data_IF_006007581327
#
_entry.id   IF_006007581327
#
_cell.length_a   1.000
_cell.length_b   1.000
_cell.length_c   1.000
_cell.angle_alpha   90.00
_cell.angle_beta   90.00
_cell.angle_gamma   90.00
#
_symmetry.space_group_name_H-M   'P 1'
#
loop_
_entity.id
_entity.type
_entity.pdbx_description
1 polymer ?
#
# COMPACT_ATOMS: atom_id res chain seq x y z
N UNK A 1 -24.03 -7.67 -26.08
CA UNK A 1 -23.57 -6.27 -25.36
C UNK A 1 -22.85 -5.85 -24.69
N UNK A 2 -21.47 -5.49 -25.45
CA UNK A 2 -20.18 -5.49 -24.83
C UNK A 2 -20.56 -4.70 -23.39
N UNK A 3 -20.12 -5.45 -22.37
CA UNK A 3 -20.20 -4.83 -20.68
C UNK A 3 -19.07 -3.90 -20.58
N UNK A 4 -19.91 -2.45 -20.65
CA UNK A 4 -18.22 -1.57 -20.57
C UNK A 4 -17.41 -1.83 -19.01
N UNK A 5 -16.12 -1.59 -19.14
CA UNK A 5 -14.86 -1.92 -18.43
C UNK A 5 -15.15 -1.69 -16.93
N UNK A 6 -15.55 -1.84 -16.52
CA UNK A 6 -15.85 -0.84 -15.01
C UNK A 6 -14.53 0.44 -14.77
N UNK A 7 -14.99 1.24 -14.25
CA UNK A 7 -13.78 2.27 -13.31
C UNK A 7 -12.51 2.09 -12.50
N UNK A 8 -11.22 2.12 -12.90
CA UNK A 8 -10.31 1.76 -12.12
C UNK A 8 -10.70 1.58 -10.42
N UNK A 9 -10.30 0.93 -9.62
CA UNK A 9 -10.54 1.53 -8.06
C UNK A 9 -9.58 1.34 -6.84
N UNK A 10 -8.44 1.25 -6.91
CA UNK A 10 -7.37 0.70 -5.67
C UNK A 10 -8.17 0.92 -4.91
N UNK A 11 -7.84 -0.51 -3.90
CA UNK A 11 -8.01 0.14 -2.54
C UNK A 11 -7.43 0.86 -1.64
N UNK A 12 -7.73 1.76 -1.20
CA UNK A 12 -7.23 2.86 -0.33
C UNK A 12 -8.04 2.95 1.41
N UNK A 13 -7.23 3.66 2.00
CA UNK A 13 -7.26 4.03 3.53
C UNK A 13 -7.09 5.65 3.32
N UNK A 14 -7.94 6.81 4.03
CA UNK A 14 -7.86 8.13 4.26
C UNK A 14 -7.58 8.16 5.55
N UNK A 15 -6.01 8.61 5.79
CA UNK A 15 -5.80 8.72 7.25
C UNK A 15 -5.28 10.40 7.89
N UNK A 16 -5.94 10.76 8.78
CA UNK A 16 -5.42 12.23 8.95
C UNK A 16 -4.22 12.27 10.28
N UNK A 17 -3.11 12.37 10.00
CA UNK A 17 -2.23 11.84 11.07
C UNK A 17 -0.94 12.65 10.55
N UNK A 18 0.43 12.32 11.02
CA UNK A 18 1.54 13.15 10.79
C UNK A 18 2.37 11.72 10.37
N UNK A 19 3.37 11.85 9.12
CA UNK A 19 4.48 11.41 8.65
C UNK A 19 5.31 11.82 9.39
N UNK A 20 6.33 10.93 9.95
CA UNK A 20 7.35 10.85 11.06
C UNK A 20 8.73 10.28 9.57
N UNK A 21 9.82 10.59 9.76
CA UNK A 21 10.70 10.36 8.48
C UNK A 21 12.18 10.62 9.83
N UNK A 22 12.59 9.29 9.94
CA UNK A 22 13.98 9.22 10.54
C UNK A 22 14.96 8.43 9.99
N UNK A 23 16.56 9.32 10.35
CA UNK A 23 17.19 8.06 9.88
C UNK A 23 18.54 9.59 8.90
N UNK A 24 19.64 9.30 8.96
CA UNK A 24 20.61 10.12 7.96
C UNK A 24 21.00 9.65 6.54
N UNK A 25 20.75 8.28 6.93
CA UNK A 25 21.26 7.43 6.01
C UNK A 25 20.21 6.58 5.35
N UNK A 26 19.53 5.47 5.54
CA UNK A 26 18.28 5.13 5.62
C UNK A 26 17.49 5.46 6.39
N UNK A 27 16.44 6.21 5.17
CA UNK A 27 15.33 6.47 5.49
C UNK A 27 14.13 6.04 6.37
N UNK A 28 13.55 6.12 7.30
CA UNK A 28 12.08 5.06 7.98
C UNK A 28 11.19 5.84 7.99
N UNK A 29 10.16 5.45 7.84
CA UNK A 29 8.85 6.42 7.54
C UNK A 29 7.66 5.26 8.68
N UNK A 30 7.23 6.22 9.20
CA UNK A 30 6.13 5.96 10.02
C UNK A 30 5.04 6.74 9.94
N UNK A 31 3.71 6.50 9.74
CA UNK A 31 2.33 7.32 9.85
C UNK A 31 1.92 7.38 11.81
N UNK A 32 1.97 8.45 12.62
CA UNK A 32 1.24 8.32 13.53
C UNK A 32 0.06 9.24 13.79
N UNK A 33 -1.15 8.60 14.24
CA UNK A 33 -1.92 9.50 14.34
C UNK A 33 -2.51 10.45 15.17
N UNK A 34 -1.96 10.20 16.28
CA UNK A 34 -1.52 11.19 17.52
C UNK A 34 -0.28 12.37 16.82
N UNK A 35 0.23 13.10 17.96
CA UNK A 35 0.75 13.84 17.41
C UNK A 35 2.22 13.31 18.48
N UNK A 36 3.36 13.31 17.73
CA UNK A 36 4.52 12.20 18.34
C UNK A 36 5.13 13.10 19.07
N UNK A 37 5.96 12.73 20.04
CA UNK A 37 7.11 13.59 20.74
C UNK A 37 8.30 14.15 20.30
N UNK A 38 8.58 13.33 18.96
CA UNK A 38 9.33 13.97 18.16
C UNK A 38 8.50 14.84 17.43
N UNK A 39 9.79 16.33 16.87
CA UNK A 39 9.25 17.36 15.68
C UNK A 39 10.35 17.28 15.02
N UNK A 40 11.03 16.24 14.84
CA UNK A 40 11.83 16.56 13.75
C UNK A 40 11.50 16.46 12.11
N UNK A 41 11.42 16.47 11.12
CA UNK A 41 10.95 16.26 9.55
C UNK A 41 9.61 15.19 10.09
N UNK A 42 8.66 16.30 10.27
CA UNK A 42 7.13 16.03 10.49
C UNK A 42 6.19 16.62 9.36
N UNK A 43 5.54 16.00 8.76
CA UNK A 43 4.44 16.77 8.31
C UNK A 43 3.37 16.16 9.00
N UNK A 44 2.13 17.30 8.76
CA UNK A 44 0.46 16.65 9.03
C UNK A 44 -0.13 16.89 8.10
N UNK A 45 -1.02 15.88 7.70
CA UNK A 45 -1.83 16.08 6.80
C UNK A 45 -3.22 15.08 6.49
N UNK A 46 -3.86 15.21 5.62
CA UNK A 46 -4.56 13.84 5.63
C UNK A 46 -4.04 13.16 4.48
N UNK A 47 -3.89 12.21 4.85
CA UNK A 47 -2.70 11.06 3.66
C UNK A 47 -3.76 9.84 3.15
N UNK A 48 -3.56 9.38 2.05
CA UNK A 48 -3.62 8.61 1.69
C UNK A 48 -2.93 7.23 1.72
N UNK A 49 -3.09 5.79 1.98
CA UNK A 49 -2.92 4.63 1.79
C UNK A 49 -2.96 3.84 1.40
N UNK A 50 -2.42 3.01 -0.11
CA UNK A 50 -2.76 2.45 -0.77
C UNK A 50 -1.36 0.80 -0.99
N UNK A 51 -2.01 -0.18 -1.06
CA UNK A 51 -1.25 -1.46 -1.05
C UNK A 51 -0.83 -2.03 -2.30
N UNK A 52 0.56 -2.19 -2.46
CA UNK A 52 1.33 -2.68 -3.13
C UNK A 52 1.68 -3.86 -3.12
N UNK A 53 1.61 -5.05 -4.45
CA UNK A 53 2.37 -6.34 -4.68
C UNK A 53 3.31 -5.79 -4.96
N UNK A 54 4.54 -6.75 -4.33
CA UNK A 54 6.06 -6.87 -5.19
C UNK A 54 6.19 -7.71 -6.28
N UNK A 55 7.22 -7.00 -7.12
CA UNK A 55 7.49 -8.06 -8.48
C UNK A 55 8.24 -9.10 -8.18
N UNK A 56 8.01 -10.39 -9.13
CA UNK A 56 9.04 -11.47 -8.84
C UNK A 56 10.44 -10.91 -9.42
N UNK A 57 11.35 -11.25 -8.07
CA UNK A 57 12.86 -11.02 -8.83
C UNK A 57 13.16 -9.61 -8.83
N UNK A 58 12.09 -8.66 -8.74
CA UNK A 58 12.59 -6.62 -8.42
C UNK A 58 11.60 -6.26 -7.05
N UNK A 59 11.82 -6.28 -6.14
CA UNK A 59 11.29 -6.33 -4.76
C UNK A 59 11.14 -4.68 -4.87
N UNK A 60 12.16 -3.87 -5.29
CA UNK A 60 12.24 -2.55 -5.23
C UNK A 60 10.90 -1.69 -5.83
N UNK A 61 10.27 -2.83 -6.92
CA UNK A 61 9.24 -2.70 -7.69
C UNK A 61 7.90 -3.16 -7.33
N UNK A 62 6.78 -2.22 -7.21
CA UNK A 62 5.79 -2.94 -6.68
C UNK A 62 4.49 -1.95 -7.25
N UNK A 63 3.38 -3.15 -7.52
CA UNK A 63 2.30 -2.55 -8.33
C UNK A 63 1.58 -2.25 -7.39
N UNK A 64 0.82 -0.95 -7.63
CA UNK A 64 -0.52 -0.56 -6.64
C UNK A 64 -1.91 -1.50 -7.26
N UNK A 65 -2.57 -2.04 -7.16
CA UNK A 65 -3.71 -2.86 -8.35
C UNK A 65 -4.75 -1.56 -8.21
N UNK A 66 -5.02 -1.77 -9.76
CA UNK A 66 -6.78 -0.85 -9.46
C UNK A 66 -7.72 -1.56 -10.19
N UNK A 67 -7.23 -2.81 -11.04
CA UNK A 67 -8.30 -3.29 -11.75
C UNK A 67 -7.60 -4.94 -11.88
N UNK A 68 -8.46 -5.75 -11.69
CA UNK A 68 -7.93 -7.34 -12.19
C UNK A 68 -8.55 -8.05 -13.76
N UNK A 69 -8.44 -8.20 -14.84
CA UNK A 69 -8.92 -8.59 -15.69
C UNK A 69 -8.24 -10.46 -15.55
N UNK A 70 -9.83 -11.18 -15.37
CA UNK A 70 -9.40 -12.68 -15.64
C UNK A 70 -9.48 -13.30 -16.86
N UNK A 71 -8.45 -13.86 -17.60
CA UNK A 71 -8.55 -14.96 -18.82
C UNK A 71 -9.69 -15.31 -19.32
N UNK A 72 -10.88 -15.72 -18.49
CA UNK A 72 -12.28 -15.82 -19.18
C UNK A 72 -13.20 -14.46 -19.09
N UNK A 73 -13.08 -13.29 -19.15
CA UNK A 73 -13.52 -12.25 -19.13
C UNK A 73 -14.22 -11.55 -18.36
N UNK A 74 -14.07 -11.87 -16.80
CA UNK A 74 -14.86 -10.99 -15.63
C UNK A 74 -13.45 -10.03 -15.67
N UNK A 75 -14.24 -8.50 -15.04
CA UNK A 75 -13.23 -7.87 -14.39
C UNK A 75 -13.18 -7.40 -12.89
N UNK A 76 -12.35 -7.62 -12.52
CA UNK A 76 -12.89 -7.11 -11.05
C UNK A 76 -11.91 -5.65 -10.51
N UNK A 77 -12.58 -4.91 -9.39
CA UNK A 77 -11.48 -4.15 -9.06
C UNK A 77 -12.06 -3.77 -7.35
N UNK A 78 -11.52 -2.46 -6.86
CA UNK A 78 -11.19 -2.69 -5.34
C UNK A 78 -11.17 -3.99 -4.52
N UNK A 79 -12.05 -4.23 -3.65
CA UNK A 79 -11.74 -5.18 -2.62
C UNK A 79 -11.87 -6.89 -3.13
N UNK A 80 -12.64 -6.36 -4.18
CA UNK A 80 -12.85 -8.08 -4.92
C UNK A 80 -11.35 -8.76 -5.89
N UNK A 81 -11.13 -7.40 -6.44
CA UNK A 81 -9.82 -7.66 -7.01
C UNK A 81 -8.53 -8.21 -6.19
N UNK A 82 -8.60 -7.27 -4.51
CA UNK A 82 -8.00 -7.64 -3.87
C UNK A 82 -7.56 -8.97 -3.32
N UNK A 83 -8.98 -9.49 -2.82
CA UNK A 83 -8.91 -10.30 -2.11
C UNK A 83 -8.93 -11.54 -3.14
N UNK A 84 -9.56 -11.75 -4.72
CA UNK A 84 -8.41 -12.47 -5.68
C UNK A 84 -7.42 -12.24 -5.74
N UNK A 85 -6.24 -11.73 -6.24
CA UNK A 85 -4.88 -11.22 -5.87
C UNK A 85 -4.36 -12.35 -4.59
N UNK A 86 -4.82 -12.05 -3.47
CA UNK A 86 -4.39 -12.60 -2.30
C UNK A 86 -4.75 -13.95 -1.83
N UNK A 87 -5.51 -14.18 -2.34
CA UNK A 87 -6.43 -15.95 -1.83
C UNK A 87 -6.76 -16.60 -2.50
N UNK A 88 -7.07 -16.23 -4.41
CA UNK A 88 -7.31 -17.43 -5.37
C UNK A 88 -6.27 -16.93 -7.03
N UNK A 89 -5.44 -16.09 -6.62
CA UNK A 89 -4.60 -15.92 -7.77
C UNK A 89 -4.16 -16.63 -8.50
N UNK A 90 -3.39 -18.08 -7.58
CA UNK A 90 -2.73 -19.45 -7.97
C UNK A 90 -3.59 -19.92 -9.18
N UNK A 91 -5.72 -19.69 -8.82
CA UNK A 91 -6.02 -20.29 -10.12
C UNK A 91 -6.20 -19.78 -11.27
N UNK A 92 -5.70 -18.39 -11.20
CA UNK A 92 -6.03 -18.02 -12.60
C UNK A 92 -4.47 -17.04 -12.66
N UNK A 93 -3.21 -17.42 -12.87
CA UNK A 93 -1.70 -16.86 -13.25
C UNK A 93 -1.43 -16.07 -14.40
N UNK A 94 -2.21 -16.32 -15.02
CA UNK A 94 -2.54 -15.44 -16.55
C UNK A 94 -3.27 -14.06 -16.31
N UNK A 95 -4.60 -13.91 -15.18
CA UNK A 95 -4.86 -13.24 -14.99
C UNK A 95 -4.36 -11.75 -15.18
N UNK A 96 -4.34 -10.84 -15.74
CA UNK A 96 -3.70 -8.97 -15.65
C UNK A 96 -4.01 -8.88 -14.80
N UNK A 97 -3.53 -7.87 -13.80
CA UNK A 97 -3.28 -6.88 -13.25
C UNK A 97 -2.81 -5.14 -13.69
N UNK A 98 -3.80 -3.95 -14.01
CA UNK A 98 -3.85 -3.23 -14.07
C UNK A 98 -3.61 -2.08 -13.35
N UNK A 99 -2.93 -1.05 -13.00
CA UNK A 99 -2.68 -0.40 -11.92
C UNK A 99 -1.16 0.43 -11.79
N UNK A 100 -1.13 1.27 -11.04
CA UNK A 100 0.74 2.51 -10.95
C UNK A 100 1.31 1.43 -10.65
N UNK A 101 2.66 1.60 -10.98
CA UNK A 101 3.84 0.96 -10.20
C UNK A 101 4.21 2.14 -9.15
N UNK A 102 5.39 1.77 -8.18
CA UNK A 102 6.08 2.89 -7.11
C UNK A 102 6.33 3.89 -7.86
N UNK A 103 6.22 4.17 -9.34
CA UNK A 103 7.17 5.22 -9.86
C UNK A 103 6.20 5.91 -10.66
N UNK A 104 5.01 5.53 -10.64
CA UNK A 104 3.79 6.54 -11.15
C UNK A 104 3.52 6.19 -12.20
N UNK A 105 4.11 5.28 -12.92
CA UNK A 105 4.02 4.38 -13.89
C UNK A 105 2.89 3.48 -14.71
N UNK A 106 2.11 3.84 -15.57
CA UNK A 106 0.54 2.86 -15.17
C UNK A 106 1.23 1.21 -15.92
N UNK A 107 0.63 0.56 -16.07
CA UNK A 107 1.25 -0.70 -15.61
C UNK A 107 0.53 -1.78 -15.88
N UNK A 108 0.24 -2.86 -17.01
CA UNK A 108 -0.48 -3.85 -17.12
C UNK A 108 0.44 -4.80 -17.34
N UNK A 109 -0.03 -5.82 -15.99
CA UNK A 109 1.26 -7.18 -16.19
C UNK A 109 0.51 -8.37 -15.35
N UNK A 110 0.94 -9.28 -15.96
CA UNK A 110 0.32 -10.69 -15.15
C UNK A 110 0.29 -11.41 -13.93
N UNK A 111 -0.53 -11.83 -12.94
CA UNK A 111 -0.58 -12.34 -11.64
C UNK A 111 0.99 -12.64 -11.57
N UNK A 112 1.04 -13.47 -12.23
CA UNK A 112 2.57 -14.47 -12.29
C UNK A 112 3.62 -13.86 -12.25
N UNK A 113 3.98 -12.47 -12.43
CA UNK A 113 4.71 -11.61 -12.46
C UNK A 113 5.10 -10.75 -11.34
N UNK A 114 4.26 -11.23 -10.23
CA UNK A 114 3.78 -10.86 -8.85
C UNK A 114 4.31 -11.57 -7.76
N UNK A 115 5.29 -10.67 -6.75
CA UNK A 115 5.13 -11.83 -5.44
C UNK A 115 4.46 -11.55 -4.73
N UNK A 116 3.44 -12.77 -4.83
CA UNK A 116 2.51 -12.50 -3.20
C UNK A 116 3.28 -13.63 -2.15
N UNK A 117 4.17 -14.09 -1.93
CA UNK A 117 4.97 -14.50 -1.19
C UNK A 117 5.71 -13.58 -0.65
N UNK A 118 6.05 -12.52 -0.89
CA UNK A 118 6.77 -11.06 -0.30
C UNK A 118 5.15 -10.08 0.58
N UNK A 119 5.89 -9.85 1.48
CA UNK A 119 4.97 -9.03 2.28
C UNK A 119 4.58 -7.58 1.66
N UNK A 120 3.16 -7.34 1.52
CA UNK A 120 2.34 -6.23 1.00
C UNK A 120 3.25 -4.85 1.02
N UNK A 121 3.60 -4.11 0.61
CA UNK A 121 4.16 -2.72 0.92
C UNK A 121 2.90 -1.64 0.97
N UNK A 122 2.96 -0.87 1.91
CA UNK A 122 2.28 -0.17 1.77
C UNK A 122 2.92 1.31 1.81
N UNK A 123 2.37 2.11 1.03
CA UNK A 123 2.47 3.23 0.23
C UNK A 123 1.66 4.59 0.94
N UNK A 124 2.16 5.46 1.52
CA UNK A 124 2.02 6.94 1.35
C UNK A 124 1.13 7.77 0.14
N UNK A 125 0.57 8.21 -0.37
CA UNK A 125 0.28 9.73 -0.87
C UNK A 125 -0.56 10.73 -0.56
N UNK A 126 -0.44 12.00 -1.25
CA UNK A 126 -1.00 13.08 -0.83
C UNK A 126 -2.32 13.33 -1.52
N UNK A 127 -3.03 12.44 -2.06
CA UNK A 127 -4.21 12.89 -2.45
C UNK A 127 -4.81 11.17 -3.40
N UNK A 128 -5.92 11.50 -3.70
CA UNK A 128 -6.34 9.87 -4.29
C UNK A 128 -6.35 10.06 -5.76
N UNK A 129 -5.92 11.38 -6.45
CA UNK A 129 -5.54 11.19 -7.58
C UNK A 129 -3.90 10.97 -7.78
N UNK A 130 -3.33 11.04 -6.92
CA UNK A 130 -1.72 11.22 -7.10
C UNK A 130 -1.29 10.03 -7.37
N UNK A 131 -0.48 9.03 -8.41
CA UNK A 131 0.27 8.36 -9.08
C UNK A 131 1.37 7.98 -8.12
N UNK A 132 2.23 9.02 -7.92
CA UNK A 132 3.38 8.53 -6.74
C UNK A 132 3.31 8.52 -5.32
N UNK A 133 3.80 7.65 -4.67
CA UNK A 133 3.98 7.89 -3.57
C UNK A 133 4.83 8.91 -2.73
N UNK A 134 4.40 9.27 -1.88
CA UNK A 134 5.19 10.37 -0.85
C UNK A 134 7.15 9.08 -0.64
N UNK A 135 6.07 8.02 0.11
CA UNK A 135 6.70 7.54 0.89
C UNK A 135 6.64 5.93 0.49
N UNK A 136 7.26 4.50 1.22
CA UNK A 136 6.71 3.44 1.28
C UNK A 136 6.71 3.59 3.02
N UNK A 137 5.67 3.01 3.42
CA UNK A 137 5.34 2.99 5.12
C UNK A 137 6.16 1.42 5.70
N UNK A 138 6.76 1.68 6.50
CA UNK A 138 7.49 0.34 7.83
C UNK A 138 6.34 0.42 8.92
N UNK A 139 5.63 1.52 9.75
CA UNK A 139 4.83 1.49 10.52
C UNK A 139 3.80 1.94 10.94
N UNK A 140 3.13 1.89 11.80
CA UNK A 140 1.93 2.33 12.08
C UNK A 140 1.83 3.04 13.43
N UNK A 141 1.74 4.21 13.97
CA UNK A 141 1.90 4.28 15.50
C UNK A 141 0.51 4.73 15.78
N UNK A 142 -0.38 4.17 16.32
CA UNK A 142 -2.18 4.59 16.71
C UNK A 142 -2.21 3.95 18.37
N UNK A 143 -2.43 4.26 19.04
CA UNK A 143 -3.61 3.98 20.44
C UNK A 143 -4.64 3.72 19.86
N UNK A 144 -5.52 4.16 19.07
CA UNK A 144 -7.52 3.52 18.65
C UNK A 144 -7.17 2.63 17.30
N UNK A 145 -8.33 1.85 17.53
CA UNK A 145 -8.19 0.86 16.49
C UNK A 145 -9.62 1.65 15.53
N UNK A 146 -9.36 2.14 14.30
CA UNK A 146 -10.42 1.69 13.32
C UNK A 146 -10.75 0.91 12.25
N UNK A 147 -11.54 0.69 11.55
CA UNK A 147 -11.71 -0.23 10.25
C UNK A 147 -10.23 0.20 9.33
N UNK A 148 -9.87 1.07 9.03
CA UNK A 148 -8.75 1.76 8.54
C UNK A 148 -7.18 1.11 9.11
N UNK A 149 -7.29 1.40 9.86
CA UNK A 149 -6.36 1.08 11.11
C UNK A 149 -6.32 -0.44 10.81
N UNK A 150 -7.06 -1.15 11.42
CA UNK A 150 -6.89 -2.83 11.24
C UNK A 150 -6.70 -3.25 9.98
N UNK A 151 -7.30 -2.92 9.05
CA UNK A 151 -6.71 -3.17 7.39
C UNK A 151 -5.14 -3.15 7.67
N UNK A 152 -4.31 -1.59 7.82
CA UNK A 152 -3.45 -1.62 7.66
C UNK A 152 -2.21 -2.19 8.75
N UNK A 153 -2.77 -2.49 9.39
CA UNK A 153 -1.75 -3.29 10.30
C UNK A 153 -1.83 -4.88 10.48
N UNK A 154 -2.98 -5.38 9.30
CA UNK A 154 -2.24 -6.57 8.09
C UNK A 154 -1.40 -6.78 7.81
N UNK A 155 -0.43 -5.57 7.17
CA UNK A 155 0.44 -5.49 6.37
C UNK A 155 1.90 -4.64 7.34
N UNK A 156 1.49 -3.95 8.22
CA UNK A 156 2.15 -3.30 8.97
C UNK A 156 2.66 -3.42 10.58
N UNK A 157 3.55 -3.46 11.21
CA UNK A 157 3.77 -3.30 12.43
C UNK A 157 2.83 -1.66 12.98
N UNK A 158 1.92 -2.37 14.44
CA UNK A 158 1.80 -0.89 14.93
C UNK A 158 2.49 -1.14 15.99
N UNK A 159 2.50 0.42 16.92
CA UNK A 159 3.44 0.33 17.78
C UNK A 159 2.38 1.51 18.54
N UNK A 160 2.63 1.64 19.62
CA UNK A 160 1.82 2.45 20.58
C UNK A 160 2.14 4.15 20.55
N UNK A 161 2.98 4.13 20.51
CA UNK A 161 4.08 5.46 20.62
C UNK A 161 5.38 5.76 19.44
N UNK A 162 5.66 6.63 19.32
CA UNK A 162 6.79 7.19 18.27
C UNK A 162 8.12 6.44 19.20
N UNK A 163 8.18 6.70 20.53
CA UNK A 163 9.37 6.25 21.28
C UNK A 163 9.80 4.59 21.46
N UNK A 164 8.70 3.60 21.32
CA UNK A 164 8.65 2.09 20.78
C UNK A 164 9.25 1.36 19.53
N UNK A 165 8.26 3.13 18.33
CA UNK A 165 9.38 2.63 16.85
C UNK A 165 10.75 2.88 17.24
N UNK A 166 10.92 4.04 17.58
CA UNK A 166 12.42 4.28 17.15
C UNK A 166 13.60 3.42 18.16
N UNK A 167 13.15 2.72 19.47
CA UNK A 167 13.82 1.62 19.92
C UNK A 167 14.12 0.36 19.07
N UNK A 168 13.44 0.00 18.05
CA UNK A 168 13.30 -0.67 16.66
C UNK A 168 14.29 -0.44 15.80
N UNK A 169 14.80 0.48 15.54
CA UNK A 169 15.76 1.08 14.76
C UNK A 169 16.59 1.19 14.55
N UNK A 170 17.60 1.59 16.30
CA UNK A 170 18.17 1.89 16.70
C UNK A 170 19.24 1.03 16.86
N UNK A 171 19.16 -0.14 15.89
CA UNK A 171 19.81 -1.61 16.18
C UNK A 171 20.84 -1.35 14.53
#
# INVERSE_FOLDING_TARGET
MSRAIPERQPIHDIIQGYLLNVGEGKRHFALALNPPKITQNMQHGQFVVRYAIPYLGKPHYAIVPDLVALDYGDILTGEEAWNFLLKRSNLHPRADVLGYRNDGVDEQVTVKMLDLALPIQVYLYESVDTRIPICQLEAIIASEETPSIARICQYLVRYNDDKAWLETLSV
#
